data_IF_937076867797
#
_entry.id   IF_937076867797
#
_cell.length_a   1.000
_cell.length_b   1.000
_cell.length_c   1.000
_cell.angle_alpha   90.00
_cell.angle_beta   90.00
_cell.angle_gamma   90.00
#
_symmetry.space_group_name_H-M   'P 1'
#
loop_
_entity.id
_entity.type
_entity.pdbx_description
1 polymer ?
#
# COMPACT_ATOMS: atom_id res chain seq x y z
N UNK A 1 -3.53 -17.08 -9.16
CA UNK A 1 -2.90 -16.93 -8.32
C UNK A 1 -2.50 -16.10 -7.43
N UNK A 2 -2.77 -14.78 -7.59
CA UNK A 2 -2.68 -13.47 -6.69
C UNK A 2 -3.28 -13.65 -5.16
N UNK A 3 -4.86 -14.06 -5.58
CA UNK A 3 -5.48 -14.08 -4.40
C UNK A 3 -5.15 -15.57 -3.27
N UNK A 4 -4.82 -16.30 -3.85
CA UNK A 4 -4.15 -17.50 -3.07
C UNK A 4 -2.64 -17.06 -2.22
N UNK A 5 -2.12 -16.22 -2.35
CA UNK A 5 -0.46 -15.46 -2.05
C UNK A 5 -1.43 -14.42 -0.91
N UNK A 6 -2.57 -13.81 -1.25
CA UNK A 6 -2.54 -13.01 -0.15
C UNK A 6 -2.97 -14.24 0.90
N UNK A 7 -3.93 -14.79 0.77
CA UNK A 7 -3.80 -16.30 2.43
C UNK A 7 -2.54 -16.52 2.50
N UNK A 8 -1.37 -16.86 1.90
CA UNK A 8 -0.08 -17.20 2.30
C UNK A 8 0.64 -16.55 2.73
N UNK A 9 0.77 -15.19 2.45
CA UNK A 9 1.56 -14.19 2.83
C UNK A 9 1.51 -13.21 3.45
N UNK A 10 0.16 -12.73 3.45
CA UNK A 10 -0.50 -11.97 4.74
C UNK A 10 -1.16 -11.77 5.71
N UNK A 11 -0.16 -11.66 7.04
CA UNK A 11 -0.91 -11.73 8.31
C UNK A 11 -2.35 -11.29 8.45
N UNK A 12 -3.32 -11.71 9.43
CA UNK A 12 -4.36 -11.48 9.24
C UNK A 12 -4.38 -9.67 9.50
N UNK A 13 -5.56 -9.56 8.51
CA UNK A 13 -5.86 -7.99 9.30
C UNK A 13 -6.42 -7.82 10.32
N UNK A 14 -6.31 -6.70 11.29
CA UNK A 14 -6.98 -6.13 12.39
C UNK A 14 -8.47 -5.38 12.33
N UNK A 15 -8.27 -5.40 11.15
CA UNK A 15 -9.78 -4.36 10.66
C UNK A 15 -9.80 -4.14 9.11
N UNK A 16 -10.44 -2.51 8.91
CA UNK A 16 -10.78 -2.63 7.25
C UNK A 16 -10.63 -0.82 7.13
N UNK A 17 -9.47 -0.35 7.97
CA UNK A 17 -8.94 1.22 7.75
C UNK A 17 -7.46 0.94 6.95
N UNK A 18 -7.52 1.29 6.24
CA UNK A 18 -6.28 1.40 5.18
C UNK A 18 -5.74 2.25 4.70
N UNK A 19 -4.43 2.69 4.93
CA UNK A 19 -3.63 3.59 4.64
C UNK A 19 -3.26 3.35 3.06
N UNK A 20 -3.72 4.16 2.17
CA UNK A 20 -3.20 4.12 0.75
C UNK A 20 -1.77 4.94 0.75
N UNK A 21 -0.50 4.90 -0.38
CA UNK A 21 0.26 5.08 -0.80
C UNK A 21 0.64 5.13 -2.25
N UNK A 22 0.15 6.31 -2.92
CA UNK A 22 0.25 6.31 -4.66
C UNK A 22 0.96 7.55 -5.24
N UNK A 23 0.88 8.04 -6.90
CA UNK A 23 1.93 8.65 -7.37
C UNK A 23 0.98 9.23 -7.92
N UNK A 24 -0.60 9.15 -8.55
CA UNK A 24 -1.68 9.95 -8.79
C UNK A 24 -2.73 9.82 -8.05
N UNK A 25 -3.56 10.85 -7.79
CA UNK A 25 -4.89 11.08 -7.74
C UNK A 25 -6.18 10.35 -8.33
N UNK A 26 -5.65 9.76 -9.35
CA UNK A 26 -6.01 9.05 -10.43
C UNK A 26 -6.42 7.20 -9.69
N UNK A 27 -5.04 6.71 -9.85
CA UNK A 27 -4.77 5.70 -9.51
C UNK A 27 -5.24 5.39 -7.99
N UNK A 28 -5.31 6.33 -7.16
CA UNK A 28 -5.63 6.77 -5.68
C UNK A 28 -7.37 6.77 -5.76
N UNK A 29 -7.97 7.28 -6.83
CA UNK A 29 -9.54 7.41 -7.08
C UNK A 29 -10.36 5.77 -7.06
N UNK A 30 -9.52 5.52 -7.98
CA UNK A 30 -10.05 3.70 -8.75
C UNK A 30 -9.65 2.89 -7.15
N UNK A 31 -8.58 3.19 -6.45
CA UNK A 31 -8.62 1.60 -5.67
C UNK A 31 -9.63 2.50 -4.14
N UNK A 32 -9.70 3.93 -3.92
CA UNK A 32 -10.77 4.22 -3.00
C UNK A 32 -12.19 3.87 -3.15
N UNK A 33 -12.45 3.98 -4.73
CA UNK A 33 -13.46 3.93 -5.65
C UNK A 33 -13.84 2.06 -5.16
N UNK A 34 -13.29 0.97 -5.39
CA UNK A 34 -13.28 0.18 -5.19
C UNK A 34 -13.40 -0.33 -3.55
N UNK A 35 -13.09 0.11 -2.50
CA UNK A 35 -12.65 0.20 -1.19
C UNK A 35 -14.13 0.31 -1.05
N UNK A 36 -14.91 1.40 -1.23
CA UNK A 36 -15.91 1.66 -0.75
C UNK A 36 -16.99 0.56 -1.39
N UNK A 37 -17.09 -0.07 -2.59
CA UNK A 37 -18.16 -1.29 -2.79
C UNK A 37 -17.36 -2.15 -2.03
N UNK A 38 -16.22 -2.83 -1.39
CA UNK A 38 -15.64 -3.90 -0.44
C UNK A 38 -15.93 -3.30 0.98
N UNK A 39 -17.29 -2.19 1.23
CA UNK A 39 -17.01 -1.82 2.52
C UNK A 39 -15.84 -1.97 3.42
N UNK A 40 -14.75 -1.07 2.53
CA UNK A 40 -13.48 -1.21 3.25
C UNK A 40 -13.10 0.84 3.18
N UNK A 41 -12.54 1.39 4.45
CA UNK A 41 -12.26 2.63 5.10
C UNK A 41 -10.99 2.97 4.54
N UNK A 42 -10.90 4.36 4.01
CA UNK A 42 -9.45 5.24 4.71
C UNK A 42 -9.25 4.95 6.04
N UNK A 43 -8.14 4.87 6.30
CA UNK A 43 -7.82 4.75 7.99
C UNK A 43 -7.48 6.57 8.11
N UNK A 44 -7.83 6.90 9.20
CA UNK A 44 -7.35 8.10 10.00
C UNK A 44 -6.43 7.89 10.61
N UNK A 45 -5.23 8.81 10.01
CA UNK A 45 -4.29 8.18 11.38
C UNK A 45 -4.17 9.59 12.24
N UNK A 46 -3.49 9.05 13.48
CA UNK A 46 -2.77 10.24 13.99
C UNK A 46 -1.82 11.16 14.10
N UNK A 47 -2.20 12.61 14.74
CA UNK A 47 -1.70 13.73 14.30
C UNK A 47 0.12 13.61 14.27
N UNK A 48 0.23 12.48 15.15
CA UNK A 48 2.23 12.20 14.82
C UNK A 48 2.34 12.02 13.31
N UNK A 49 1.68 10.88 12.73
CA UNK A 49 1.60 10.62 12.04
C UNK A 49 1.41 10.97 10.76
N UNK A 50 0.48 11.63 10.99
CA UNK A 50 -0.38 12.86 10.14
C UNK A 50 0.75 13.76 9.39
N UNK A 51 1.51 14.50 10.81
CA UNK A 51 2.40 15.10 10.47
C UNK A 51 4.02 15.20 10.05
N UNK A 52 4.60 13.61 10.26
CA UNK A 52 5.37 13.06 9.32
C UNK A 52 5.01 12.85 8.03
N UNK A 53 3.80 12.47 7.56
CA UNK A 53 3.46 12.24 5.96
C UNK A 53 3.54 13.82 5.58
N UNK A 54 2.79 14.74 6.03
CA UNK A 54 2.43 15.95 5.27
C UNK A 54 3.96 16.88 5.32
N UNK A 55 4.61 16.67 6.07
CA UNK A 55 5.84 17.36 6.26
C UNK A 55 7.11 17.18 5.31
N UNK A 56 6.89 15.55 5.15
CA UNK A 56 8.23 14.80 4.55
C UNK A 56 7.63 14.42 3.26
N UNK A 57 6.44 14.16 2.60
CA UNK A 57 6.37 13.52 1.35
C UNK A 57 5.77 14.88 0.27
N UNK A 58 5.42 15.92 0.90
CA UNK A 58 4.83 16.86 -0.04
C UNK A 58 3.49 16.49 -1.13
N UNK A 59 3.29 17.15 -2.15
CA UNK A 59 2.25 16.79 -3.06
C UNK A 59 1.27 17.13 -2.66
N UNK A 60 0.21 16.34 -3.41
CA UNK A 60 -1.69 16.83 -3.32
C UNK A 60 -2.23 15.67 -1.87
N UNK A 61 -1.06 14.94 -1.12
CA UNK A 61 -1.64 14.23 0.00
C UNK A 61 -2.77 15.52 0.88
N UNK A 62 -3.78 14.22 1.13
CA UNK A 62 -4.95 15.33 2.07
C UNK A 62 -4.50 15.74 3.14
N UNK A 63 -4.94 16.49 3.77
CA UNK A 63 -4.71 17.24 4.98
C UNK A 63 -4.51 16.01 6.33
N UNK A 64 -5.27 14.71 6.28
CA UNK A 64 -5.31 13.68 7.50
C UNK A 64 -4.03 13.27 6.45
N UNK A 65 -3.50 13.06 6.13
CA UNK A 65 -2.26 12.07 5.83
C UNK A 65 -2.12 10.78 5.22
N UNK A 66 -3.62 10.77 4.73
CA UNK A 66 -4.19 9.41 4.34
C UNK A 66 -5.21 9.47 3.52
N UNK A 67 -5.26 9.40 2.06
CA UNK A 67 -4.15 8.47 0.97
C UNK A 67 -3.23 9.70 1.06
N UNK A 68 -1.71 8.87 0.93
CA UNK A 68 -0.66 9.77 0.69
C UNK A 68 -0.55 9.55 -1.04
N UNK A 69 -0.74 11.18 -1.62
CA UNK A 69 -0.56 11.31 -2.68
C UNK A 69 0.40 11.99 -2.89
N UNK A 70 1.62 11.97 -3.21
CA UNK A 70 3.07 12.55 -3.57
C UNK A 70 3.22 13.32 -5.20
N UNK A 71 2.38 13.40 -5.60
CA UNK A 71 2.14 14.05 -6.92
C UNK A 71 1.89 15.55 -6.84
N UNK A 72 2.47 16.05 -7.76
CA UNK A 72 3.78 15.95 -8.43
C UNK A 72 5.14 16.36 -7.70
N UNK A 73 6.19 15.06 -8.11
CA UNK A 73 7.15 14.92 -7.14
C UNK A 73 8.07 16.43 -7.39
N UNK A 74 9.01 16.48 -6.56
CA UNK A 74 9.69 18.04 -6.82
C UNK A 74 10.85 17.67 -7.51
N UNK A 75 10.87 16.52 -7.86
CA UNK A 75 11.76 15.75 -8.53
C UNK A 75 11.93 14.27 -8.88
N UNK A 76 11.91 13.55 -10.36
CA UNK A 76 12.33 12.36 -10.64
C UNK A 76 13.35 11.69 -10.71
N UNK A 77 13.82 11.45 -9.32
CA UNK A 77 14.65 11.03 -8.66
C UNK A 77 14.24 9.99 -7.64
N UNK A 78 14.77 8.48 -8.52
CA UNK A 78 14.51 7.22 -7.70
C UNK A 78 14.17 7.01 -6.16
N UNK A 79 15.58 7.68 -5.82
CA UNK A 79 15.79 8.05 -4.42
C UNK A 79 15.04 8.64 -3.42
N UNK A 80 14.51 9.57 -3.94
CA UNK A 80 13.35 10.85 -3.68
C UNK A 80 12.22 10.16 -3.65
N UNK A 81 11.96 8.98 -4.18
CA UNK A 81 10.66 8.72 -4.16
C UNK A 81 10.64 7.66 -3.43
N UNK A 82 11.68 6.55 -3.56
CA UNK A 82 11.72 5.57 -2.38
C UNK A 82 11.79 5.79 -1.01
N UNK A 83 12.39 7.24 -0.58
CA UNK A 83 12.28 8.11 0.53
C UNK A 83 10.74 8.26 0.92
N UNK A 84 10.11 9.18 0.21
CA UNK A 84 8.64 9.40 0.33
C UNK A 84 7.62 7.62 0.73
N UNK A 85 8.03 6.71 0.16
CA UNK A 85 7.10 5.28 -0.34
C UNK A 85 7.61 5.24 1.44
N UNK A 86 9.15 4.64 1.97
CA UNK A 86 9.83 4.42 3.21
C UNK A 86 9.03 4.86 4.16
N UNK A 87 8.88 6.92 4.14
CA UNK A 87 8.26 7.18 5.50
C UNK A 87 7.09 7.22 5.44
N UNK A 88 6.10 7.08 4.87
CA UNK A 88 4.82 7.10 4.48
C UNK A 88 4.82 5.81 4.95
N UNK A 89 5.30 4.61 4.44
CA UNK A 89 4.62 3.62 4.95
C UNK A 89 4.93 2.69 6.64
N UNK A 90 5.96 3.87 6.59
CA UNK A 90 6.83 3.67 8.27
C UNK A 90 5.72 4.29 9.00
N UNK A 91 5.34 5.57 8.69
CA UNK A 91 4.23 6.21 9.75
C UNK A 91 2.83 5.71 9.93
N UNK A 92 2.36 5.24 8.07
CA UNK A 92 1.03 4.55 8.17
C UNK A 92 1.43 3.01 8.86
N UNK A 93 2.28 2.34 8.51
CA UNK A 93 2.00 1.05 9.66
C UNK A 93 2.45 1.20 10.89
N UNK A 94 3.22 2.37 11.77
CA UNK A 94 3.29 2.41 12.81
C UNK A 94 1.74 2.77 13.60
N UNK A 95 1.12 3.11 12.67
CA UNK A 95 0.35 4.28 13.36
C UNK A 95 -1.33 3.20 13.89
N UNK A 96 -1.80 3.31 14.74
CA UNK A 96 -3.11 2.15 15.18
C UNK A 96 -4.41 2.21 14.54
N UNK A 97 -4.39 3.15 14.14
CA UNK A 97 -5.46 3.43 13.55
C UNK A 97 -5.57 2.47 11.92
N UNK A 98 -4.43 2.14 11.55
CA UNK A 98 -4.38 1.60 10.45
C UNK A 98 -4.16 0.11 10.75
N UNK A 99 -5.26 -0.56 9.69
CA UNK A 99 -5.36 -1.90 9.70
C UNK A 99 -4.04 -2.68 8.71
N UNK A 100 -3.90 -1.91 7.40
CA UNK A 100 -3.39 -2.37 6.78
C UNK A 100 -3.08 -1.46 5.31
N UNK A 101 -1.70 -1.58 4.41
CA UNK A 101 -1.60 -0.87 3.47
C UNK A 101 -1.71 -1.23 2.06
N UNK A 102 -2.50 -0.49 1.27
CA UNK A 102 -2.05 -0.51 0.08
C UNK A 102 -0.97 0.62 -0.82
N UNK A 103 0.14 -0.15 -1.70
CA UNK A 103 0.77 0.27 -2.14
C UNK A 103 0.47 0.63 -3.42
N UNK A 104 0.12 1.68 -4.47
CA UNK A 104 0.15 2.00 -5.76
C UNK A 104 1.26 2.05 -6.04
N UNK A 105 1.82 1.89 -7.23
CA UNK A 105 3.55 2.02 -7.76
C UNK A 105 2.79 1.90 -9.53
N UNK A 106 3.08 3.53 -9.88
CA UNK A 106 2.85 3.70 -11.28
C UNK A 106 4.74 4.91 -11.50
N UNK A 107 4.97 3.67 -12.33
CA UNK A 107 6.83 4.23 -12.55
C UNK A 107 7.22 3.93 -14.46
N UNK A 108 7.80 4.76 -15.00
CA UNK A 108 8.18 4.71 -15.84
C UNK A 108 9.79 3.79 -15.86
N UNK A 109 10.58 3.37 -16.88
CA UNK A 109 11.76 2.34 -16.77
C UNK A 109 12.66 3.43 -16.14
N UNK A 110 12.82 4.96 -16.49
CA UNK A 110 13.54 5.89 -16.06
C UNK A 110 13.74 6.25 -15.04
N UNK A 111 12.87 5.81 -13.51
CA UNK A 111 12.52 5.57 -12.42
C UNK A 111 13.29 4.76 -11.51
N UNK A 112 14.52 4.40 -11.06
CA UNK A 112 15.28 3.43 -10.24
C UNK A 112 14.19 3.38 -9.23
N UNK A 113 13.06 2.55 -8.75
CA UNK A 113 12.50 2.25 -7.67
C UNK A 113 13.07 1.13 -7.01
N UNK A 114 14.10 1.07 -5.72
CA UNK A 114 13.83 0.05 -5.24
C UNK A 114 12.95 -0.59 -4.08
N UNK A 115 12.37 -1.88 -4.44
CA UNK A 115 11.14 -2.09 -3.68
C UNK A 115 11.83 -3.13 -2.56
N UNK A 116 12.77 -3.17 -2.34
CA UNK A 116 13.35 -3.20 -1.05
C UNK A 116 13.72 -2.76 -0.20
N UNK A 117 13.18 -1.71 0.44
CA UNK A 117 12.86 -0.60 1.12
C UNK A 117 12.08 -1.10 1.99
N UNK A 118 10.92 -2.13 1.76
CA UNK A 118 10.19 -3.01 2.36
C UNK A 118 10.69 -4.24 2.86
N UNK A 119 11.66 -4.19 2.89
CA UNK A 119 12.31 -5.64 3.36
C UNK A 119 12.43 -5.24 5.11
N UNK A 120 12.92 -3.83 5.72
CA UNK A 120 13.00 -3.67 6.83
C UNK A 120 11.23 -3.53 7.73
N UNK A 121 10.36 -3.04 7.01
CA UNK A 121 9.32 -2.53 7.27
C UNK A 121 8.74 -3.98 7.66
N UNK A 122 8.44 -5.16 6.61
CA UNK A 122 7.73 -6.12 6.85
C UNK A 122 8.52 -6.86 7.96
N UNK A 123 9.50 -6.86 8.09
CA UNK A 123 10.23 -7.44 9.97
C UNK A 123 9.55 -6.65 10.68
N UNK A 124 9.62 -5.13 10.79
CA UNK A 124 9.48 -4.58 11.89
C UNK A 124 7.54 -3.84 12.12
N UNK A 125 6.90 -5.11 11.18
CA UNK A 125 5.61 -4.59 11.02
C UNK A 125 4.84 -5.63 10.67
N UNK A 126 5.16 -7.36 11.20
CA UNK A 126 4.73 -8.09 10.62
C UNK A 126 3.74 -8.53 11.04
N UNK A 127 2.46 -7.67 11.60
CA UNK A 127 0.96 -7.73 12.19
C UNK A 127 0.58 -6.94 11.16
N UNK A 128 0.69 -6.40 10.02
CA UNK A 128 -0.09 -5.36 8.97
C UNK A 128 0.05 -6.11 7.76
N UNK A 129 -1.12 -6.10 6.72
CA UNK A 129 -1.17 -6.70 5.41
C UNK A 129 -0.31 -5.51 4.79
N UNK A 130 0.42 -5.66 3.67
CA UNK A 130 0.76 -4.69 2.60
C UNK A 130 0.42 -5.41 1.53
N UNK A 131 -0.19 -4.91 0.44
CA UNK A 131 -0.44 -5.24 -0.93
C UNK A 131 -0.17 -4.22 -1.76
N UNK A 132 0.31 -4.52 -2.77
CA UNK A 132 1.19 -4.20 -3.88
C UNK A 132 0.38 -4.15 -5.52
N UNK A 133 -0.03 -2.95 -5.78
CA UNK A 133 -0.74 -2.71 -7.43
C UNK A 133 -0.17 -1.97 -8.11
N UNK A 134 0.67 -2.36 -9.28
CA UNK A 134 1.07 -1.87 -9.93
C UNK A 134 -0.13 -1.24 -11.17
N UNK A 135 0.09 0.09 -11.56
CA UNK A 135 -0.81 0.43 -12.18
C UNK A 135 -0.13 1.21 -13.79
N UNK A 136 -0.11 1.11 -14.48
CA UNK A 136 0.29 1.45 -15.83
C UNK A 136 2.04 1.27 -16.09
N UNK A 137 2.72 0.45 -14.95
CA UNK A 137 3.75 0.27 -14.44
C UNK A 137 4.57 -0.46 -16.52
N UNK A 138 5.85 0.08 -16.99
CA UNK A 138 6.25 -0.74 -17.91
C UNK A 138 6.74 -1.87 -17.42
N UNK A 139 6.76 -2.94 -18.45
CA UNK A 139 6.83 -4.01 -18.32
C UNK A 139 8.47 -4.42 -17.47
N UNK A 140 9.29 -3.73 -17.93
CA UNK A 140 10.86 -4.10 -17.08
C UNK A 140 10.96 -3.67 -15.52
N UNK A 141 10.38 -2.93 -15.05
CA UNK A 141 10.14 -1.97 -14.06
C UNK A 141 8.87 -2.91 -13.07
N UNK A 142 7.89 -3.29 -13.76
CA UNK A 142 6.90 -4.08 -13.03
C UNK A 142 7.68 -5.48 -12.69
N UNK A 143 8.56 -6.15 -14.02
CA UNK A 143 9.18 -7.45 -13.49
C UNK A 143 10.01 -7.34 -12.41
N UNK A 144 10.61 -5.98 -12.09
CA UNK A 144 11.49 -6.13 -10.81
C UNK A 144 11.39 -6.08 -9.52
N UNK A 145 9.99 -5.55 -9.63
CA UNK A 145 8.80 -4.92 -8.44
C UNK A 145 8.64 -6.28 -7.94
N UNK A 146 7.75 -6.91 -8.70
CA UNK A 146 7.33 -8.39 -8.85
C UNK A 146 7.93 -9.48 -8.05
N UNK A 147 9.65 -9.44 -8.72
CA UNK A 147 10.41 -10.11 -8.09
C UNK A 147 10.70 -9.85 -6.68
N UNK A 148 11.14 -8.34 -6.34
CA UNK A 148 11.38 -8.53 -5.00
C UNK A 148 10.21 -8.34 -3.80
N UNK A 149 8.92 -8.02 -4.68
CA UNK A 149 7.77 -8.37 -3.87
C UNK A 149 7.21 -9.63 -3.48
N UNK A 150 7.93 -10.58 -4.50
CA UNK A 150 7.46 -12.41 -4.39
C UNK A 150 8.75 -12.72 -3.06
N UNK A 151 9.84 -12.23 -3.01
CA UNK A 151 11.22 -12.77 -1.78
C UNK A 151 10.17 -11.88 -0.69
N UNK A 152 9.87 -11.12 -0.51
CA UNK A 152 9.49 -10.38 0.45
C UNK A 152 7.77 -10.72 0.97
N UNK A 153 7.24 -11.18 0.13
CA UNK A 153 6.30 -12.09 0.70
C UNK A 153 5.05 -11.42 0.41
N UNK A 154 5.13 -9.86 -0.22
CA UNK A 154 4.06 -8.83 -0.90
C UNK A 154 3.55 -9.41 -1.86
N UNK A 155 2.06 -9.40 -1.77
CA UNK A 155 0.99 -9.66 -2.76
C UNK A 155 1.21 -8.66 -3.79
N UNK A 156 1.49 -8.64 -4.89
CA UNK A 156 1.77 -7.83 -6.06
C UNK A 156 0.81 -8.10 -7.39
N UNK A 157 -0.06 -7.45 -7.42
CA UNK A 157 -1.28 -6.97 -8.35
C UNK A 157 -1.18 -5.96 -9.93
N UNK A 158 -1.05 -6.72 -10.87
CA UNK A 158 -0.66 -5.60 -12.17
C UNK A 158 -2.24 -5.57 -12.79
N UNK A 159 -2.35 -4.25 -12.53
CA UNK A 159 -3.39 -3.39 -13.52
C UNK A 159 -4.31 -4.35 -12.90
N UNK A 160 -4.84 -4.89 -11.46
CA UNK A 160 -5.44 -5.29 -11.29
C UNK A 160 -6.12 -4.89 -9.76
N UNK A 161 -6.66 -3.30 -9.81
CA UNK A 161 -7.07 -3.24 -8.85
C UNK A 161 -8.22 -3.63 -7.86
N UNK A 162 -9.28 -4.31 -8.88
CA UNK A 162 -10.31 -4.60 -8.10
C UNK A 162 -9.98 -5.59 -7.35
N UNK A 163 -8.99 -6.93 -8.42
CA UNK A 163 -8.49 -8.50 -7.32
C UNK A 163 -7.52 -7.83 -5.68
N UNK A 164 -7.00 -6.98 -5.97
CA UNK A 164 -6.07 -6.34 -4.99
C UNK A 164 -6.91 -5.80 -3.54
N UNK A 165 -7.98 -4.81 -4.08
CA UNK A 165 -8.71 -5.05 -2.52
C UNK A 165 -9.73 -5.71 -1.98
N UNK A 166 -10.29 -6.74 -3.37
CA UNK A 166 -11.43 -7.58 -3.16
C UNK A 166 -11.08 -8.54 -2.29
N UNK A 167 -9.06 -9.18 -2.40
CA UNK A 167 -8.44 -9.86 -1.78
C UNK A 167 -8.09 -9.47 0.00
N UNK A 168 -8.09 -8.22 -0.50
CA UNK A 168 -7.80 -8.04 1.34
C UNK A 168 -9.17 -8.32 2.09
N UNK A 169 -10.22 -7.48 1.76
CA UNK A 169 -11.35 -7.98 2.06
C UNK A 169 -11.85 -9.25 2.24
N UNK A 170 -11.55 -10.38 1.32
CA UNK A 170 -11.60 -11.59 1.57
C UNK A 170 -10.86 -12.16 2.44
N UNK A 171 -9.51 -11.65 2.69
CA UNK A 171 -8.90 -12.22 3.95
C UNK A 171 -9.52 -11.82 5.35
N UNK A 172 -9.93 -10.86 5.39
CA UNK A 172 -10.74 -9.91 6.55
C UNK A 172 -11.87 -10.83 6.66
N UNK A 173 -12.73 -11.00 6.14
CA UNK A 173 -14.00 -11.90 6.15
C UNK A 173 -13.80 -13.44 6.62
N UNK A 174 -12.65 -13.96 5.93
CA UNK A 174 -11.85 -15.09 6.18
C UNK A 174 -11.65 -15.45 7.94
N UNK A 175 -10.60 -14.45 8.46
CA UNK A 175 -10.57 -14.35 9.86
C UNK A 175 -11.73 -13.98 10.85
N UNK A 176 -12.53 -12.78 10.62
CA UNK A 176 -13.33 -12.43 11.14
C UNK A 176 -14.40 -13.26 11.09
N UNK A 177 -15.04 -14.42 10.51
CA UNK A 177 -15.98 -15.36 10.71
C UNK A 177 -15.42 -16.73 11.34
N UNK A 178 -13.95 -17.03 11.24
CA UNK A 178 -13.53 -18.54 12.18
C UNK A 178 -13.47 -17.79 13.53
N UNK A 179 -13.26 -16.30 13.76
CA UNK A 179 -13.46 -16.11 15.28
C UNK A 179 -14.40 -15.74 15.90
N UNK A 180 -15.71 -15.65 15.14
CA UNK A 180 -17.24 -15.95 15.19
C UNK A 180 -17.76 -17.54 15.51
N UNK A 181 -16.49 -18.17 15.32
CA UNK A 181 -17.03 -19.74 15.31
C UNK A 181 -15.99 -20.82 16.69
N UNK A 182 -14.95 -19.53 17.20
CA UNK A 182 -14.60 -19.98 19.05
C UNK A 182 -15.31 -18.92 19.66
#
# INVERSE_FOLDING_TARGET
>A
FEIAKIFLWCPEPKGINLGIIGPSSGAIHLIVKEMRKQHLSLAKPSEISREIIIDKVGGSTCAFGNPVDYWPPEKFVGIKICGIYKTSSEALLKDDAVDGLILALEFFTEIEFDFNIYAPLVKKYPNKPIITILVQAEHEGAKRVIKSATELKIPAFENEIERAVRGYRLLYDYYAKIKKRK
#
